data_IF_455285178176
#
_entry.id   IF_455285178176
#
_cell.length_a   1.000
_cell.length_b   1.000
_cell.length_c   1.000
_cell.angle_alpha   90.00
_cell.angle_beta   90.00
_cell.angle_gamma   90.00
#
_symmetry.space_group_name_H-M   'P 1'
#
loop_
_entity.id
_entity.type
_entity.pdbx_description
1 polymer ?
#
# COMPACT_ATOMS: atom_id res chain seq x y z
N UNK A 1 -17.02 -9.29 4.84
CA UNK A 1 -16.84 -9.19 3.11
C UNK A 1 -15.80 -8.07 2.55
N UNK A 2 -14.76 -8.75 2.38
CA UNK A 2 -13.67 -7.70 1.92
C UNK A 2 -13.96 -6.81 0.99
N UNK A 3 -13.69 -5.13 1.09
CA UNK A 3 -14.43 -4.47 0.06
C UNK A 3 -13.27 -4.13 -1.14
N UNK A 4 -13.95 -5.18 -2.53
CA UNK A 4 -12.77 -5.26 -3.76
C UNK A 4 -12.78 -3.95 -4.51
N UNK A 5 -11.97 -3.10 -4.62
CA UNK A 5 -11.55 -2.16 -5.70
C UNK A 5 -10.98 -2.74 -6.90
N UNK A 6 -11.13 -1.76 -8.13
CA UNK A 6 -11.01 -2.04 -9.54
C UNK A 6 -10.03 -1.21 -9.97
N UNK A 7 -8.95 -1.49 -10.58
CA UNK A 7 -7.50 -1.12 -10.94
C UNK A 7 -7.82 -1.38 -12.72
N UNK A 8 -7.61 -0.58 -13.29
CA UNK A 8 -7.18 -0.48 -14.73
C UNK A 8 -6.20 0.09 -14.53
N UNK A 9 -5.23 -0.19 -15.45
CA UNK A 9 -3.77 -0.37 -16.09
C UNK A 9 -3.66 -0.56 -17.06
N UNK A 10 -1.99 0.19 -17.51
CA UNK A 10 -1.69 -0.15 -19.01
C UNK A 10 -0.32 -0.97 -19.02
N UNK A 11 -0.45 -2.03 -20.16
CA UNK A 11 0.77 -2.75 -19.63
C UNK A 11 1.60 -2.85 -21.22
N UNK A 12 2.89 -2.50 -21.45
CA UNK A 12 3.54 -2.92 -22.73
C UNK A 12 2.81 -4.28 -23.22
N UNK A 13 2.51 -3.69 -24.37
CA UNK A 13 2.79 -5.36 -25.18
C UNK A 13 3.31 -6.72 -24.97
N UNK A 14 4.76 -6.37 -25.09
CA UNK A 14 5.45 -7.69 -25.21
C UNK A 14 5.22 -8.44 -23.61
N UNK A 15 5.52 -7.49 -22.50
CA UNK A 15 5.16 -7.54 -20.71
C UNK A 15 3.60 -8.45 -20.98
N UNK A 16 2.51 -8.04 -21.16
CA UNK A 16 1.63 -8.56 -21.35
C UNK A 16 1.80 -10.10 -22.02
N UNK A 17 2.22 -9.90 -23.01
CA UNK A 17 2.39 -11.83 -23.99
C UNK A 17 3.19 -12.70 -22.86
N UNK A 18 4.57 -12.04 -22.17
CA UNK A 18 4.96 -12.82 -20.86
C UNK A 18 4.44 -13.11 -19.97
N UNK A 19 3.48 -12.12 -19.30
CA UNK A 19 2.78 -12.27 -18.66
C UNK A 19 1.74 -13.60 -18.66
N UNK A 20 1.09 -13.35 -19.69
CA UNK A 20 0.05 -14.63 -20.41
C UNK A 20 0.54 -16.03 -20.74
N UNK A 21 1.90 -15.76 -20.91
CA UNK A 21 2.41 -17.39 -21.30
C UNK A 21 2.71 -17.99 -19.91
N UNK A 22 3.17 -17.19 -19.05
CA UNK A 22 3.33 -17.46 -17.47
C UNK A 22 2.37 -17.89 -16.53
N UNK A 23 0.72 -17.11 -16.79
CA UNK A 23 -0.29 -17.64 -16.61
C UNK A 23 -1.12 -18.69 -17.11
N UNK A 24 -0.54 -19.05 -18.41
CA UNK A 24 -0.89 -20.11 -19.12
C UNK A 24 0.13 -21.75 -18.66
N UNK A 25 1.17 -21.64 -18.52
CA UNK A 25 2.53 -22.56 -17.97
C UNK A 25 1.55 -22.85 -16.82
N UNK A 26 0.87 -22.03 -16.16
CA UNK A 26 0.65 -21.66 -14.62
C UNK A 26 -0.87 -22.61 -14.01
N UNK A 27 -1.54 -23.23 -15.22
CA UNK A 27 -2.83 -22.55 -15.23
C UNK A 27 -3.79 -22.32 -14.77
N UNK A 28 -3.26 -20.70 -14.71
CA UNK A 28 -3.91 -19.56 -13.83
C UNK A 28 -4.62 -18.55 -15.14
N UNK A 29 -5.60 -18.16 -14.66
CA UNK A 29 -5.99 -16.33 -15.44
C UNK A 29 -5.07 -15.25 -15.42
N UNK A 30 -5.16 -14.72 -16.35
CA UNK A 30 -4.21 -13.45 -16.42
C UNK A 30 -4.47 -12.33 -15.18
N UNK A 31 -5.60 -12.17 -14.48
CA UNK A 31 -6.22 -12.00 -13.41
C UNK A 31 -5.80 -12.50 -12.37
N UNK A 32 -5.80 -13.83 -12.00
CA UNK A 32 -4.62 -14.05 -11.25
C UNK A 32 -3.27 -14.26 -10.75
N UNK A 33 -2.76 -13.88 -12.41
CA UNK A 33 -1.79 -13.65 -12.27
C UNK A 33 -1.08 -12.42 -11.61
N UNK A 34 -1.79 -10.94 -12.32
CA UNK A 34 -1.55 -9.81 -11.82
C UNK A 34 -2.02 -9.57 -10.48
N UNK A 35 -2.72 -10.17 -9.95
CA UNK A 35 -2.98 -10.12 -8.24
C UNK A 35 -1.88 -10.70 -7.59
N UNK A 36 -1.18 -12.00 -7.70
CA UNK A 36 0.00 -12.43 -7.40
C UNK A 36 1.09 -11.63 -7.29
N UNK A 37 1.39 -10.89 -8.95
CA UNK A 37 2.46 -10.01 -8.84
C UNK A 37 2.00 -8.71 -8.02
N UNK A 38 0.53 -8.14 -7.91
CA UNK A 38 0.94 -7.00 -6.99
C UNK A 38 1.31 -7.51 -5.64
N UNK A 39 0.63 -8.56 -4.94
CA UNK A 39 1.00 -9.15 -3.91
C UNK A 39 2.27 -9.12 -3.50
N UNK A 40 2.86 -9.96 -4.61
CA UNK A 40 4.59 -9.98 -4.41
C UNK A 40 5.31 -8.87 -4.09
N UNK A 41 5.03 -7.46 -5.22
CA UNK A 41 5.01 -6.62 -5.48
C UNK A 41 4.91 -5.66 -3.81
N UNK A 42 3.96 -5.98 -3.29
CA UNK A 42 3.78 -5.15 -2.27
C UNK A 42 4.06 -5.81 -1.15
N UNK A 43 4.31 -7.49 -0.61
CA UNK A 43 5.43 -7.95 0.26
C UNK A 43 6.87 -7.23 -0.15
N UNK A 44 7.53 -7.25 -0.83
CA UNK A 44 9.08 -6.95 -1.05
C UNK A 44 8.67 -5.36 -0.98
N UNK A 45 7.84 -4.62 -1.09
CA UNK A 45 8.26 -3.28 -1.12
C UNK A 45 7.79 -2.89 -0.25
N UNK A 46 6.46 -3.04 0.65
CA UNK A 46 6.35 -2.32 1.72
C UNK A 46 6.58 -2.49 2.87
N UNK A 47 7.35 -3.47 3.07
CA UNK A 47 8.17 -3.57 4.12
C UNK A 47 7.03 -3.91 5.42
N UNK A 48 5.89 -4.26 4.98
CA UNK A 48 4.82 -4.20 5.96
C UNK A 48 4.75 -5.57 7.03
N UNK A 49 4.61 -5.47 8.07
CA UNK A 49 4.65 -6.58 8.64
C UNK A 49 3.19 -5.81 9.09
N UNK A 50 2.38 -7.22 9.47
CA UNK A 50 0.89 -7.09 9.41
C UNK A 50 1.10 -6.38 10.98
N UNK A 51 1.94 -6.82 11.61
CA UNK A 51 1.66 -6.51 13.09
C UNK A 51 2.58 -5.37 13.67
N UNK A 52 2.94 -4.39 12.12
CA UNK A 52 3.44 -3.23 12.78
C UNK A 52 2.99 -1.79 13.47
N UNK A 53 3.26 -1.76 14.52
CA UNK A 53 2.89 -0.87 15.32
C UNK A 53 2.75 0.97 14.70
N UNK A 54 3.19 0.47 13.69
CA UNK A 54 3.53 2.41 12.97
C UNK A 54 2.49 2.26 11.92
N UNK A 55 1.58 1.36 11.74
CA UNK A 55 0.34 1.25 10.83
C UNK A 55 -1.16 0.88 11.58
N UNK A 56 -0.92 0.60 12.89
CA UNK A 56 -2.42 0.05 13.66
C UNK A 56 -2.68 1.75 14.34
N UNK A 57 -2.16 2.55 12.96
CA UNK A 57 -3.19 3.73 13.50
C UNK A 57 -4.42 3.64 13.72
N UNK A 58 -5.23 3.31 14.78
CA UNK A 58 -5.94 4.01 15.26
C UNK A 58 -6.25 5.12 15.36
N UNK A 59 -7.39 5.44 14.61
CA UNK A 59 -7.70 7.00 14.43
C UNK A 59 -8.21 7.70 15.13
N UNK A 60 -7.79 7.73 16.68
CA UNK A 60 -8.26 8.65 17.68
C UNK A 60 -8.33 9.04 16.91
N UNK A 61 -9.96 10.01 17.02
CA UNK A 61 -10.02 11.62 16.79
C UNK A 61 -9.65 12.36 18.15
N UNK A 62 -8.82 12.57 17.79
CA UNK A 62 -8.24 13.57 18.53
C UNK A 62 -9.38 14.53 19.07
N UNK A 63 -9.99 14.30 19.99
CA UNK A 63 -10.16 15.33 20.75
C UNK A 63 -10.00 16.60 20.77
N UNK A 64 -10.55 18.18 20.12
CA UNK A 64 -10.30 19.45 19.41
C UNK A 64 -8.86 20.06 20.49
N UNK A 65 -8.68 19.53 21.54
CA UNK A 65 -7.91 19.96 22.70
C UNK A 65 -6.80 19.86 23.05
N UNK A 66 -5.87 19.45 21.89
CA UNK A 66 -4.54 19.00 21.93
C UNK A 66 -3.96 19.98 20.59
N UNK A 67 -4.23 20.22 19.60
CA UNK A 67 -3.54 21.14 18.86
C UNK A 67 -3.00 22.38 18.77
N UNK A 68 -3.60 22.96 20.45
CA UNK A 68 -3.13 24.38 20.77
C UNK A 68 -2.24 24.74 21.54
N UNK A 69 -1.17 24.62 21.60
CA UNK A 69 0.33 24.50 22.17
C UNK A 69 1.48 24.18 21.56
N UNK A 70 1.54 25.05 20.40
CA UNK A 70 3.28 24.97 20.09
C UNK A 70 3.89 26.05 19.25
N UNK A 71 3.71 27.63 19.45
CA UNK A 71 3.93 29.07 19.88
C UNK A 71 4.05 28.79 21.06
N UNK A 72 5.06 29.90 21.61
CA UNK A 72 5.48 30.22 22.95
C UNK A 72 6.74 29.41 23.59
N UNK A 73 7.65 29.18 23.42
CA UNK A 73 8.86 30.15 23.58
C UNK A 73 10.26 29.70 23.03
N UNK A 74 11.04 30.97 22.51
CA UNK A 74 12.58 30.78 22.74
C UNK A 74 12.79 32.02 23.06
N UNK A 75 12.66 33.01 24.13
CA UNK A 75 13.32 34.55 24.28
C UNK A 75 14.97 33.83 24.94
N UNK A 76 15.58 34.79 24.50
CA UNK A 76 16.87 35.01 24.57
C UNK A 76 18.18 33.95 25.50
N UNK A 77 19.18 33.57 24.56
CA UNK A 77 20.32 33.95 24.99
C UNK A 77 21.66 34.23 24.14
N UNK A 78 22.48 35.37 23.73
CA UNK A 78 23.45 35.36 22.79
C UNK A 78 23.26 37.40 23.11
#
# INVERSE_FOLDING_TARGET
MSEGKYIQSELERQLYFELKKTAEKQGISIKKAIREAVLEWVRDKSGFDKNDPFFSMHTFSASKDLSEKHDEIYEEQG
#
